data_IF_792171014224
#
_entry.id   IF_792171014224
#
_cell.length_a   1.000
_cell.length_b   1.000
_cell.length_c   1.000
_cell.angle_alpha   90.00
_cell.angle_beta   90.00
_cell.angle_gamma   90.00
#
_symmetry.space_group_name_H-M   'P 1'
#
loop_
_entity.id
_entity.type
_entity.pdbx_description
1 polymer ?
#
# COMPACT_ATOMS: atom_id res chain seq x y z
N UNK A 1 -77.46 59.19 25.39
CA UNK A 1 -76.69 60.54 24.84
C UNK A 1 -75.82 60.95 25.83
N UNK A 2 -74.72 61.39 25.77
CA UNK A 2 -73.25 61.05 26.40
C UNK A 2 -73.02 61.88 28.12
N UNK A 3 -72.00 61.38 28.73
CA UNK A 3 -71.03 62.11 29.08
C UNK A 3 -69.77 61.17 30.30
N UNK A 4 -68.45 61.79 30.38
CA UNK A 4 -67.65 61.41 30.76
C UNK A 4 -66.85 60.27 30.81
N UNK A 5 -65.41 60.47 30.41
CA UNK A 5 -64.11 60.20 31.12
C UNK A 5 -63.90 60.91 32.21
N UNK A 6 -62.53 61.03 32.46
CA UNK A 6 -61.49 60.26 32.16
C UNK A 6 -60.54 59.40 33.81
N UNK A 7 -59.68 59.01 33.90
CA UNK A 7 -58.67 59.38 34.93
C UNK A 7 -57.24 57.62 34.20
N UNK A 8 -56.18 57.98 33.55
CA UNK A 8 -55.09 58.39 34.12
C UNK A 8 -54.24 58.42 35.49
N UNK A 9 -53.03 57.70 35.39
CA UNK A 9 -51.78 57.42 36.42
C UNK A 9 -52.26 56.16 37.35
N UNK A 10 -51.14 55.63 37.67
CA UNK A 10 -49.17 55.98 37.21
C UNK A 10 -48.36 54.73 36.84
N UNK A 11 -47.08 55.07 35.89
CA UNK A 11 -45.67 54.79 36.12
C UNK A 11 -45.49 53.12 36.31
N UNK A 12 -44.14 53.02 35.67
CA UNK A 12 -43.08 52.94 35.54
C UNK A 12 -42.28 52.73 34.42
N UNK A 13 -41.22 53.32 34.25
CA UNK A 13 -40.16 53.05 33.61
C UNK A 13 -39.64 52.56 31.65
N UNK A 14 -39.47 53.83 31.62
CA UNK A 14 -38.56 53.74 30.29
C UNK A 14 -37.68 52.08 29.79
N UNK A 15 -37.51 52.10 28.57
CA UNK A 15 -36.42 51.76 28.12
C UNK A 15 -36.10 51.55 26.50
N UNK A 16 -35.15 52.41 25.74
CA UNK A 16 -34.70 51.83 24.45
C UNK A 16 -34.08 50.85 24.01
N UNK A 17 -34.54 50.50 22.79
CA UNK A 17 -33.98 49.89 21.42
C UNK A 17 -33.67 48.46 22.40
N UNK A 18 -34.43 47.56 20.92
CA UNK A 18 -34.37 45.87 21.30
C UNK A 18 -32.70 45.82 20.61
N UNK A 19 -31.63 45.18 21.24
CA UNK A 19 -30.66 44.64 21.13
C UNK A 19 -30.67 43.17 20.45
N UNK A 20 -30.24 42.88 19.39
CA UNK A 20 -30.39 41.76 19.02
C UNK A 20 -29.54 40.93 19.44
N UNK A 21 -29.85 40.23 20.46
CA UNK A 21 -28.79 38.85 21.03
C UNK A 21 -28.94 37.56 20.54
N UNK A 22 -27.71 37.69 19.65
CA UNK A 22 -27.65 36.19 18.98
C UNK A 22 -27.64 35.21 20.27
N UNK A 23 -28.49 34.33 20.31
CA UNK A 23 -28.49 33.16 20.92
C UNK A 23 -27.99 31.83 20.38
N UNK A 24 -26.60 31.69 19.88
CA UNK A 24 -25.55 30.45 19.93
C UNK A 24 -26.55 29.40 20.50
N UNK A 25 -27.44 28.78 19.20
CA UNK A 25 -28.05 27.54 19.69
C UNK A 25 -26.55 26.38 19.74
N UNK A 26 -26.28 25.20 19.70
CA UNK A 26 -25.65 24.41 19.48
C UNK A 26 -25.94 23.57 18.25
N UNK A 27 -25.34 23.82 17.07
CA UNK A 27 -25.14 23.45 15.76
C UNK A 27 -24.30 22.04 16.07
N UNK A 28 -24.78 20.70 16.66
CA UNK A 28 -23.87 19.96 16.78
C UNK A 28 -24.37 18.70 16.24
N UNK A 29 -25.83 18.58 16.21
CA UNK A 29 -26.63 17.34 16.08
C UNK A 29 -26.53 16.96 14.82
N UNK A 30 -27.58 17.94 13.92
CA UNK A 30 -27.74 17.54 12.69
C UNK A 30 -26.91 17.78 11.30
N UNK A 31 -25.29 18.24 11.38
CA UNK A 31 -24.37 17.90 10.99
C UNK A 31 -23.64 16.75 10.98
N UNK A 32 -23.74 15.92 12.27
CA UNK A 32 -23.16 14.46 12.42
C UNK A 32 -24.52 13.77 11.44
N UNK A 33 -25.35 13.89 11.95
CA UNK A 33 -26.49 12.90 10.80
C UNK A 33 -26.39 12.96 9.75
N UNK A 34 -25.95 14.18 8.86
CA UNK A 34 -25.90 14.63 7.54
C UNK A 34 -24.65 14.35 7.23
N UNK A 35 -23.85 14.40 7.58
CA UNK A 35 -22.65 13.32 7.52
C UNK A 35 -22.60 11.66 7.22
N UNK A 36 -23.91 11.22 8.08
CA UNK A 36 -23.42 9.64 8.40
C UNK A 36 -24.63 9.23 6.97
N UNK A 37 -25.54 10.32 6.80
CA UNK A 37 -26.66 9.86 5.67
C UNK A 37 -25.86 10.13 4.21
N UNK A 38 -24.69 10.91 4.04
CA UNK A 38 -24.13 11.50 2.66
C UNK A 38 -23.21 10.41 2.37
N UNK A 39 -22.03 9.62 3.95
CA UNK A 39 -21.66 8.44 3.31
C UNK A 39 -22.43 7.06 3.25
N UNK A 40 -23.41 6.86 3.96
CA UNK A 40 -24.30 5.78 3.39
C UNK A 40 -24.93 6.04 1.94
N UNK A 41 -25.02 7.38 1.26
CA UNK A 41 -25.58 7.64 -0.02
C UNK A 41 -24.07 7.44 -1.17
N UNK A 42 -23.11 7.73 -0.71
CA UNK A 42 -21.94 7.68 -1.42
C UNK A 42 -21.29 6.24 -1.36
N UNK A 43 -21.48 5.10 -0.52
CA UNK A 43 -21.13 3.86 -0.09
C UNK A 43 -22.03 2.96 -1.37
N UNK A 44 -23.19 3.29 -1.71
CA UNK A 44 -24.06 2.93 -2.50
C UNK A 44 -23.96 2.99 -4.08
N UNK A 45 -23.10 4.03 -4.26
CA UNK A 45 -23.24 4.32 -5.93
C UNK A 45 -21.64 4.36 -6.18
N UNK A 46 -20.62 3.85 -5.29
CA UNK A 46 -19.17 3.37 -5.77
C UNK A 46 -19.31 1.82 -5.70
N UNK A 47 -20.28 0.90 -5.86
CA UNK A 47 -20.05 -0.13 -5.92
C UNK A 47 -21.37 -0.34 -7.36
N UNK A 48 -21.60 0.65 -8.15
CA UNK A 48 -22.21 -0.36 -9.52
C UNK A 48 -21.07 -0.78 -10.35
N UNK A 49 -21.15 -1.84 -10.46
CA UNK A 49 -20.26 -2.78 -10.86
C UNK A 49 -20.50 -2.61 -12.52
N UNK A 50 -19.36 -2.69 -12.84
CA UNK A 50 -19.00 -2.79 -14.78
C UNK A 50 -20.25 -4.01 -15.03
N UNK A 51 -21.15 -4.14 -15.15
CA UNK A 51 -21.96 -5.13 -15.18
C UNK A 51 -21.71 -5.59 -17.05
N UNK A 52 -20.35 -7.05 -17.16
CA UNK A 52 -20.27 -7.47 -18.50
C UNK A 52 -18.81 -7.30 -18.83
N UNK A 53 -17.74 -6.31 -18.09
CA UNK A 53 -16.58 -5.93 -18.60
C UNK A 53 -15.65 -6.68 -17.87
N UNK A 54 -14.81 -7.38 -18.55
CA UNK A 54 -13.24 -8.55 -18.08
C UNK A 54 -12.07 -7.97 -18.53
N UNK A 55 -11.28 -8.37 -17.98
CA UNK A 55 -10.13 -8.77 -18.46
C UNK A 55 -9.37 -7.37 -17.86
N UNK A 56 -8.75 -6.53 -19.10
CA UNK A 56 -8.03 -5.19 -18.25
C UNK A 56 -8.98 -3.62 -18.44
N UNK A 57 -10.41 -3.65 -19.00
CA UNK A 57 -10.84 -2.25 -18.10
C UNK A 57 -11.59 -2.94 -17.10
N UNK A 58 -11.83 -3.68 -16.82
CA UNK A 58 -12.65 -4.36 -14.98
C UNK A 58 -11.32 -3.93 -14.60
N UNK A 59 -10.33 -4.36 -14.23
CA UNK A 59 -9.05 -4.13 -13.61
C UNK A 59 -8.87 -2.87 -13.43
N UNK A 60 -8.48 -1.85 -14.58
CA UNK A 60 -8.92 -0.61 -14.31
C UNK A 60 -9.94 0.40 -13.58
N UNK A 61 -11.07 -0.31 -13.46
CA UNK A 61 -12.43 -0.29 -12.64
C UNK A 61 -11.95 -0.22 -11.42
N UNK A 62 -11.75 -1.34 -10.95
CA UNK A 62 -11.36 -2.00 -9.39
C UNK A 62 -10.10 -1.43 -9.01
N UNK A 63 -9.52 -0.45 -10.16
CA UNK A 63 -8.06 -0.18 -9.53
C UNK A 63 -8.66 1.16 -9.12
N UNK A 64 -9.92 1.94 -9.36
CA UNK A 64 -10.49 3.46 -9.19
C UNK A 64 -11.48 3.34 -7.90
N UNK A 65 -12.00 1.67 -7.86
CA UNK A 65 -12.98 1.55 -6.67
C UNK A 65 -11.96 1.23 -5.32
N UNK A 66 -10.56 0.91 -5.40
CA UNK A 66 -10.04 0.42 -4.26
C UNK A 66 -9.26 1.90 -4.11
N UNK A 67 -8.68 3.13 -5.34
CA UNK A 67 -8.37 3.83 -4.63
C UNK A 67 -9.27 4.91 -4.19
N UNK A 68 -10.42 4.85 -4.72
CA UNK A 68 -11.43 6.03 -4.37
C UNK A 68 -11.95 5.36 -2.84
N UNK A 69 -11.81 4.20 -2.49
CA UNK A 69 -12.39 3.84 -1.38
C UNK A 69 -11.48 2.97 -0.21
N UNK A 70 -10.08 3.29 -0.23
CA UNK A 70 -8.60 3.00 0.54
C UNK A 70 -9.16 3.04 1.56
N UNK A 71 -8.43 2.02 2.41
CA UNK A 71 -9.30 2.41 4.15
C UNK A 71 -10.56 2.51 4.55
N UNK A 72 -11.17 2.60 3.75
CA UNK A 72 -13.04 2.26 4.47
C UNK A 72 -12.94 0.76 4.48
N UNK A 73 -13.78 0.93 5.89
CA UNK A 73 -14.34 -0.47 6.40
C UNK A 73 -15.70 -0.77 6.26
N UNK A 74 -16.16 -1.98 5.56
CA UNK A 74 -17.30 -2.20 5.51
C UNK A 74 -17.44 -3.64 6.24
N UNK A 75 -18.73 -3.46 7.05
CA UNK A 75 -19.08 -4.86 7.93
C UNK A 75 -19.71 -6.13 7.15
N UNK A 76 -18.93 -6.98 6.95
CA UNK A 76 -19.10 -8.13 5.87
C UNK A 76 -21.05 -8.95 6.62
N UNK A 77 -21.61 -9.41 6.03
CA UNK A 77 -23.16 -10.15 6.49
C UNK A 77 -22.39 -11.76 6.64
N UNK A 78 -21.65 -12.18 6.24
CA UNK A 78 -21.13 -13.38 6.49
C UNK A 78 -19.53 -13.52 6.42
N UNK A 79 -18.84 -13.85 7.49
CA UNK A 79 -19.23 -14.56 8.49
C UNK A 79 -19.54 -13.11 9.29
N UNK A 80 -20.29 -13.35 10.84
CA UNK A 80 -20.64 -12.20 11.21
C UNK A 80 -19.43 -11.77 11.93
N UNK A 81 -19.63 -10.53 12.48
CA UNK A 81 -17.96 -10.11 13.18
C UNK A 81 -17.34 -9.85 12.01
N UNK A 82 -16.87 -10.22 10.91
CA UNK A 82 -15.90 -9.82 10.04
C UNK A 82 -16.51 -8.22 9.45
N UNK A 83 -15.29 -7.67 8.96
CA UNK A 83 -15.31 -6.29 8.23
C UNK A 83 -13.89 -7.00 6.97
N UNK A 84 -14.38 -6.26 6.13
CA UNK A 84 -13.61 -6.38 5.43
C UNK A 84 -13.01 -4.51 5.12
N UNK A 85 -11.76 -4.25 5.28
CA UNK A 85 -11.24 -3.37 4.57
C UNK A 85 -10.18 -3.02 3.14
N UNK A 86 -10.86 -2.01 2.68
CA UNK A 86 -10.27 -2.06 1.23
C UNK A 86 -9.40 -1.25 1.38
N UNK A 87 -8.46 -1.69 0.45
CA UNK A 87 -6.83 -1.34 0.37
C UNK A 87 -6.35 -2.39 -1.04
N UNK A 88 -4.69 -1.76 -1.36
CA UNK A 88 -3.98 -2.12 -2.38
C UNK A 88 -2.88 -3.01 -1.79
N UNK A 89 -2.56 -3.28 -2.10
CA UNK A 89 -1.09 -4.49 -2.05
C UNK A 89 -0.46 -3.90 -0.56
N UNK A 90 -0.22 -2.38 -0.70
CA UNK A 90 0.77 -1.51 0.33
C UNK A 90 -0.32 -2.10 1.55
N UNK A 91 -1.48 -1.75 1.43
CA UNK A 91 -2.29 -2.20 3.01
C UNK A 91 -2.46 -3.22 3.95
N UNK A 92 -1.25 -3.92 2.78
CA UNK A 92 -1.10 -5.50 3.62
C UNK A 92 0.03 -5.97 4.12
N UNK A 93 0.00 -6.83 4.36
CA UNK A 93 1.10 -7.55 5.38
C UNK A 93 2.46 -7.54 4.34
N UNK A 94 1.65 -7.82 2.57
CA UNK A 94 2.73 -8.23 1.57
C UNK A 94 2.93 -6.59 1.25
N UNK A 95 3.00 -5.89 1.62
CA UNK A 95 3.60 -4.07 1.42
C UNK A 95 5.30 -4.31 0.53
N UNK A 96 5.46 -3.51 -0.52
CA UNK A 96 6.58 -3.97 -1.52
C UNK A 96 7.16 -5.31 -1.78
N UNK A 97 5.91 -6.60 -1.64
CA UNK A 97 6.23 -7.64 -2.17
C UNK A 97 5.79 -7.83 -3.44
N UNK A 98 5.93 -7.26 -4.48
CA UNK A 98 5.03 -7.37 -5.33
C UNK A 98 4.92 -9.16 -6.18
N UNK A 99 5.63 -9.54 -5.96
CA UNK A 99 6.60 -10.93 -5.98
C UNK A 99 5.50 -11.95 -5.84
N UNK A 100 4.90 -11.84 -4.73
CA UNK A 100 4.12 -12.16 -4.25
C UNK A 100 2.45 -12.38 -4.95
N UNK A 101 2.18 -11.10 -5.56
CA UNK A 101 0.79 -11.15 -6.37
C UNK A 101 1.03 -12.03 -7.53
N UNK A 102 2.44 -11.44 -7.92
CA UNK A 102 3.15 -12.44 -9.38
C UNK A 102 3.09 -13.87 -9.34
N UNK A 103 3.12 -14.48 -7.80
CA UNK A 103 2.96 -15.58 -7.43
C UNK A 103 1.37 -16.12 -7.97
N UNK A 104 0.52 -15.29 -6.77
CA UNK A 104 -0.54 -16.02 -7.19
C UNK A 104 -1.21 -15.88 -8.15
N UNK A 105 -1.04 -14.70 -9.48
CA UNK A 105 -1.41 -14.99 -10.89
C UNK A 105 -1.44 -16.40 -11.14
N UNK A 106 0.23 -16.67 -11.30
CA UNK A 106 0.59 -17.47 -12.12
C UNK A 106 0.83 -19.02 -11.37
N UNK A 107 0.23 -19.28 -10.40
CA UNK A 107 0.84 -20.63 -9.59
C UNK A 107 -0.28 -21.17 -9.19
N UNK A 108 -1.79 -20.39 -8.41
CA UNK A 108 -2.33 -21.13 -7.80
C UNK A 108 -4.00 -21.40 -8.94
N UNK A 109 -3.92 -20.91 -10.16
CA UNK A 109 -5.10 -21.17 -10.83
C UNK A 109 -4.56 -21.94 -11.83
N UNK A 110 -5.58 -22.86 -12.51
CA UNK A 110 -4.84 -23.56 -13.37
C UNK A 110 -4.12 -22.80 -14.72
N UNK A 111 -4.63 -21.54 -14.95
CA UNK A 111 -4.04 -20.73 -15.83
C UNK A 111 -3.83 -19.64 -15.34
N UNK A 112 -2.79 -18.62 -15.96
CA UNK A 112 -2.18 -17.79 -15.21
C UNK A 112 -2.95 -16.50 -15.70
N UNK A 113 -3.43 -15.40 -14.62
CA UNK A 113 -4.46 -14.79 -14.78
C UNK A 113 -4.00 -13.28 -14.36
N UNK A 114 -5.02 -12.32 -14.37
CA UNK A 114 -3.86 -11.13 -13.74
C UNK A 114 -5.59 -10.48 -12.51
N UNK A 115 -4.51 -10.22 -11.11
CA UNK A 115 -5.15 -10.07 -10.27
C UNK A 115 -4.81 -8.80 -9.89
N UNK A 116 -5.94 -8.35 -8.85
CA UNK A 116 -5.83 -7.10 -7.76
C UNK A 116 -6.43 -7.23 -7.00
N UNK A 117 -5.46 -6.91 -5.57
CA UNK A 117 -5.60 -6.83 -4.33
C UNK A 117 -6.97 -5.74 -4.25
N UNK A 118 -8.06 -6.07 -3.56
CA UNK A 118 -8.82 -5.42 -3.15
C UNK A 118 -9.07 -4.90 -1.72
N UNK A 119 -8.14 -5.64 -0.86
CA UNK A 119 -7.96 -5.20 0.94
C UNK A 119 -8.11 -6.78 1.76
N UNK A 120 -8.40 -6.70 2.63
CA UNK A 120 -7.82 -7.37 3.76
C UNK A 120 -9.28 -7.85 4.14
N UNK A 121 -9.48 -9.15 5.25
CA UNK A 121 -10.58 -9.12 5.84
C UNK A 121 -10.12 -9.67 7.39
N UNK A 122 -11.02 -8.58 8.45
CA UNK A 122 -10.61 -8.84 9.67
C UNK A 122 -11.95 -9.67 10.76
N UNK A 123 -11.46 -10.09 11.69
CA UNK A 123 -12.39 -10.47 12.15
C UNK A 123 -12.61 -12.37 11.98
N UNK A 124 -12.22 -13.11 11.88
CA UNK A 124 -12.02 -13.87 11.36
C UNK A 124 -10.57 -14.71 11.57
N UNK A 125 -10.99 -15.96 12.26
CA UNK A 125 -9.59 -17.16 12.51
C UNK A 125 -9.27 -17.39 11.28
N UNK A 126 -8.09 -17.23 10.56
CA UNK A 126 -7.22 -18.04 9.61
C UNK A 126 -6.05 -17.83 10.26
N UNK A 127 -5.06 -18.97 8.94
CA UNK A 127 -3.92 -19.61 9.70
C UNK A 127 -2.80 -18.38 9.77
N UNK A 128 -3.35 -17.56 8.38
CA UNK A 128 -2.17 -15.96 8.47
C UNK A 128 -2.68 -14.86 9.73
N UNK A 129 -2.26 -14.11 9.78
CA UNK A 129 -2.31 -12.81 10.30
C UNK A 129 -3.70 -11.91 9.22
N UNK A 130 -3.50 -12.10 8.19
CA UNK A 130 -4.36 -11.22 7.27
C UNK A 130 -4.96 -12.20 6.20
N UNK A 131 -6.02 -12.35 6.17
CA UNK A 131 -6.90 -12.84 4.75
C UNK A 131 -6.76 -11.71 3.75
N UNK A 132 -5.77 -11.46 2.65
CA UNK A 132 -5.80 -10.82 1.64
C UNK A 132 -6.91 -11.50 0.32
N UNK A 133 -7.72 -10.35 0.00
CA UNK A 133 -9.03 -10.46 -0.83
C UNK A 133 -8.10 -9.94 -2.20
N UNK A 134 -8.29 -10.47 -3.11
CA UNK A 134 -8.06 -10.33 -4.54
C UNK A 134 -9.27 -10.54 -5.57
N UNK A 135 -9.15 -9.62 -6.49
CA UNK A 135 -10.67 -10.08 -8.01
C UNK A 135 -9.58 -10.12 -9.18
N UNK A 136 -9.72 -11.59 -10.14
CA UNK A 136 -9.67 -12.09 -11.41
C UNK A 136 -10.10 -11.13 -12.22
N UNK A 137 -9.21 -10.61 -13.48
CA UNK A 137 -9.81 -10.22 -14.26
C UNK A 137 -10.80 -10.69 -15.37
N UNK A 138 -10.49 -12.59 -15.62
CA UNK A 138 -11.11 -13.33 -16.45
C UNK A 138 -12.51 -13.40 -16.24
N UNK A 139 -12.80 -13.67 -15.23
CA UNK A 139 -13.81 -14.43 -14.18
C UNK A 139 -15.05 -13.22 -13.42
N UNK A 140 -14.40 -12.11 -12.94
CA UNK A 140 -14.47 -11.09 -11.99
C UNK A 140 -14.75 -11.77 -10.39
N UNK A 141 -14.13 -12.71 -10.21
CA UNK A 141 -14.60 -13.40 -9.09
C UNK A 141 -13.54 -13.14 -8.11
N UNK A 142 -13.97 -13.21 -6.50
CA UNK A 142 -13.02 -12.74 -5.02
C UNK A 142 -12.50 -14.17 -4.78
N UNK A 143 -11.43 -14.00 -4.41
CA UNK A 143 -10.30 -14.68 -4.07
C UNK A 143 -9.62 -14.47 -2.77
N UNK A 144 -10.17 -15.01 -1.99
CA UNK A 144 -8.96 -14.91 -0.33
C UNK A 144 -7.79 -15.66 -0.11
N UNK A 145 -6.76 -14.82 0.08
CA UNK A 145 -5.42 -15.78 0.08
C UNK A 145 -4.96 -16.07 1.79
N UNK A 146 -5.19 -16.89 2.58
CA UNK A 146 -4.79 -17.19 3.89
C UNK A 146 -3.70 -17.59 4.37
N UNK A 147 -2.66 -16.76 3.04
CA UNK A 147 -0.87 -17.42 3.55
C UNK A 147 -0.71 -18.85 3.20
N UNK A 148 -0.83 -19.50 2.57
CA UNK A 148 -0.88 -20.46 2.09
C UNK A 148 -1.76 -21.07 0.92
N UNK A 149 -2.78 -20.88 0.98
CA UNK A 149 -3.93 -21.33 -0.13
C UNK A 149 -4.95 -20.23 -0.69
N UNK A 150 -4.73 -20.20 -2.03
CA UNK A 150 -6.05 -19.12 -2.42
C UNK A 150 -7.29 -19.72 -2.49
N UNK A 151 -8.45 -19.27 -1.96
CA UNK A 151 -9.83 -19.70 -1.78
C UNK A 151 -10.83 -18.85 -2.54
N UNK A 152 -11.49 -19.29 -3.04
CA UNK A 152 -12.77 -19.15 -3.88
C UNK A 152 -13.68 -18.36 -2.86
N UNK A 153 -14.07 -17.29 -2.65
CA UNK A 153 -14.71 -16.54 -1.63
C UNK A 153 -16.03 -16.26 -1.67
N UNK A 154 -16.00 -15.42 -3.34
CA UNK A 154 -17.12 -14.54 -3.61
C UNK A 154 -17.49 -14.81 -5.01
N UNK A 155 -18.56 -14.72 -5.92
CA UNK A 155 -18.44 -14.46 -7.47
C UNK A 155 -18.20 -13.38 -8.01
N UNK A 156 -18.61 -12.41 -7.17
CA UNK A 156 -18.01 -10.87 -7.42
C UNK A 156 -17.91 -10.06 -6.11
N UNK A 157 -17.59 -8.56 -6.69
CA UNK A 157 -17.24 -7.93 -5.65
C UNK A 157 -18.72 -6.99 -5.01
N UNK A 158 -19.78 -7.14 -6.01
CA UNK A 158 -21.10 -7.44 -5.74
C UNK A 158 -21.39 -8.28 -4.54
N UNK A 159 -21.52 -9.63 -4.64
CA UNK A 159 -21.51 -10.64 -3.77
C UNK A 159 -20.76 -10.58 -2.76
N UNK A 160 -19.25 -10.34 -2.65
CA UNK A 160 -18.89 -9.86 -1.72
C UNK A 160 -19.76 -8.36 -0.47
N UNK A 161 -19.60 -7.79 -1.34
CA UNK A 161 -20.57 -6.43 -0.28
C UNK A 161 -22.26 -6.95 0.15
N UNK A 162 -22.80 -7.73 -0.97
CA UNK A 162 -24.00 -8.33 -0.29
C UNK A 162 -24.28 -8.93 0.24
N UNK A 163 -23.91 -9.96 0.11
CA UNK A 163 -24.00 -11.33 1.02
C UNK A 163 -22.59 -11.33 1.75
N UNK A 164 -21.07 -11.12 1.85
CA UNK A 164 -20.07 -11.88 2.37
C UNK A 164 -18.93 -12.13 1.60
N UNK A 165 -18.53 -13.02 2.64
CA UNK A 165 -17.22 -14.24 1.89
C UNK A 165 -18.09 -15.28 2.53
N UNK A 166 -17.47 -16.71 1.55
CA UNK A 166 -17.74 -18.05 2.52
C UNK A 166 -16.11 -18.57 2.26
N UNK A 167 -15.82 -18.57 4.20
CA UNK A 167 -14.59 -18.77 3.84
C UNK A 167 -14.39 -19.89 4.96
N UNK A 168 -13.65 -21.53 4.59
CA UNK A 168 -13.30 -21.60 3.71
C UNK A 168 -13.79 -21.38 2.29
N UNK A 169 -13.11 -21.16 1.06
CA UNK A 169 -13.98 -21.05 -0.15
C UNK A 169 -15.22 -22.12 -0.21
N UNK A 170 -15.60 -22.11 -1.64
CA UNK A 170 -16.09 -23.21 -2.52
C UNK A 170 -15.58 -24.23 -3.18
N UNK A 171 -14.03 -23.36 -3.36
CA UNK A 171 -12.64 -24.12 -3.85
C UNK A 171 -11.93 -23.51 -3.43
N UNK A 172 -10.44 -24.65 -3.10
CA UNK A 172 -9.62 -23.95 -3.08
C UNK A 172 -8.18 -24.46 -3.96
N UNK A 173 -6.97 -23.69 -3.91
CA UNK A 173 -6.07 -23.79 -4.58
C UNK A 173 -4.86 -23.75 -3.94
N UNK A 174 -4.06 -24.68 -4.11
CA UNK A 174 -2.30 -24.65 -4.27
C UNK A 174 -1.73 -24.28 -4.67
N UNK A 175 -0.81 -24.01 -4.12
CA UNK A 175 0.60 -23.57 -4.59
C UNK A 175 1.23 -24.71 -5.65
N UNK A 176 1.43 -24.23 -7.02
CA UNK A 176 1.48 -25.48 -7.92
C UNK A 176 0.26 -25.66 -8.93
N UNK A 177 -0.74 -25.81 -8.40
CA UNK A 177 -1.74 -25.61 -9.09
C UNK A 177 -2.10 -25.44 -10.65
N UNK A 178 -1.37 -24.96 -10.92
CA UNK A 178 -1.03 -24.48 -12.28
C UNK A 178 -0.73 -25.68 -13.27
N UNK A 179 0.37 -26.54 -12.79
CA UNK A 179 1.32 -27.56 -13.13
C UNK A 179 0.64 -28.72 -13.07
N UNK A 180 -0.80 -29.14 -12.33
CA UNK A 180 -0.90 -30.11 -11.87
C UNK A 180 -1.29 -31.17 -13.57
N UNK A 181 -1.25 -30.86 -14.59
CA UNK A 181 -1.87 -31.51 -15.77
C UNK A 181 -0.51 -31.59 -16.88
N UNK A 182 0.73 -30.98 -15.90
CA UNK A 182 2.09 -30.89 -16.85
C UNK A 182 2.75 -32.69 -17.34
N UNK A 183 2.47 -32.92 -18.65
CA UNK A 183 3.33 -34.13 -18.68
C UNK A 183 5.07 -34.37 -18.72
N UNK A 184 5.19 -35.31 -18.88
CA UNK A 184 6.51 -35.58 -18.49
C UNK A 184 7.75 -34.70 -20.07
N UNK A 185 7.53 -34.73 -21.27
CA UNK A 185 7.22 -34.59 -22.11
C UNK A 185 7.43 -32.44 -21.93
N UNK A 186 6.34 -32.04 -21.36
CA UNK A 186 5.97 -30.82 -20.97
C UNK A 186 7.25 -30.25 -20.12
N UNK A 187 7.69 -30.68 -19.14
CA UNK A 187 8.68 -30.58 -18.00
C UNK A 187 9.84 -30.76 -18.88
N UNK A 188 9.91 -31.87 -19.57
CA UNK A 188 11.23 -31.46 -20.20
C UNK A 188 12.02 -30.55 -21.27
N UNK A 189 10.95 -30.20 -21.64
CA UNK A 189 10.80 -29.05 -22.36
C UNK A 189 11.28 -27.43 -21.97
N UNK A 190 10.48 -27.68 -20.45
CA UNK A 190 11.14 -26.34 -19.71
C UNK A 190 12.15 -26.31 -19.07
N UNK A 191 12.82 -27.74 -18.90
CA UNK A 191 14.59 -27.74 -18.14
C UNK A 191 15.35 -27.67 -19.39
N UNK A 192 14.95 -28.41 -20.38
CA UNK A 192 15.49 -27.99 -21.32
C UNK A 192 15.87 -26.37 -22.01
N UNK A 193 15.13 -25.64 -21.90
CA UNK A 193 14.70 -24.18 -22.17
C UNK A 193 15.55 -23.37 -20.91
N UNK A 194 15.07 -24.08 -19.32
CA UNK A 194 16.06 -23.17 -18.49
C UNK A 194 17.45 -23.23 -18.61
N UNK A 195 17.94 -24.90 -19.01
CA UNK A 195 19.14 -24.90 -19.27
C UNK A 195 19.78 -24.23 -20.19
N UNK A 196 19.45 -24.03 -21.18
CA UNK A 196 19.72 -22.61 -22.54
C UNK A 196 19.38 -21.61 -21.86
N UNK A 197 18.69 -21.10 -21.04
CA UNK A 197 19.00 -19.56 -20.69
C UNK A 197 19.87 -18.97 -19.50
N UNK A 198 20.22 -20.44 -18.51
CA UNK A 198 21.29 -20.83 -17.79
C UNK A 198 22.64 -20.59 -18.15
N UNK A 199 23.10 -21.22 -19.01
CA UNK A 199 24.27 -21.23 -20.24
C UNK A 199 24.30 -19.72 -21.16
N UNK A 200 23.18 -19.10 -21.66
CA UNK A 200 22.82 -17.68 -22.11
C UNK A 200 23.82 -16.74 -20.43
N UNK A 201 23.02 -16.82 -19.85
CA UNK A 201 23.24 -16.28 -18.90
C UNK A 201 24.82 -16.41 -17.95
N UNK A 202 25.34 -17.58 -17.92
CA UNK A 202 26.26 -17.31 -17.44
C UNK A 202 27.77 -16.95 -18.23
N UNK A 203 27.54 -17.47 -19.90
CA UNK A 203 28.06 -17.05 -20.26
C UNK A 203 28.51 -15.24 -20.78
N UNK A 204 27.08 -14.46 -20.72
CA UNK A 204 27.35 -13.46 -20.92
C UNK A 204 27.87 -12.55 -19.64
N UNK A 205 28.13 -13.56 -18.69
CA UNK A 205 29.00 -12.58 -17.37
C UNK A 205 30.54 -12.89 -17.19
N UNK A 206 30.66 -14.18 -17.95
CA UNK A 206 31.99 -14.73 -17.67
C UNK A 206 33.14 -13.78 -18.08
N UNK A 207 33.07 -13.32 -19.46
CA UNK A 207 34.12 -11.88 -19.29
C UNK A 207 34.02 -11.03 -18.78
N UNK A 208 33.30 -10.81 -18.24
CA UNK A 208 33.09 -9.43 -17.06
C UNK A 208 33.43 -10.20 -15.22
N UNK A 209 33.62 -10.88 -15.38
CA UNK A 209 33.26 -11.75 -14.36
C UNK A 209 35.33 -11.86 -14.12
N UNK A 210 35.94 -12.54 -15.47
CA UNK A 210 37.12 -12.70 -15.68
C UNK A 210 37.97 -11.27 -15.43
N UNK A 211 37.42 -10.63 -15.95
CA UNK A 211 38.16 -9.00 -15.98
C UNK A 211 38.03 -8.46 -14.46
N UNK A 212 37.35 -8.49 -14.06
CA UNK A 212 37.15 -8.38 -12.43
C UNK A 212 38.56 -9.05 -11.63
N UNK A 213 38.27 -10.13 -11.41
CA UNK A 213 39.35 -10.94 -11.25
C UNK A 213 40.71 -10.84 -11.55
N UNK A 214 41.02 -10.23 -12.81
CA UNK A 214 42.10 -9.99 -13.43
C UNK A 214 42.79 -8.65 -12.47
N UNK A 215 41.79 -7.34 -12.59
CA UNK A 215 42.01 -6.09 -12.28
C UNK A 215 41.91 -6.69 -9.96
N UNK A 216 41.93 -7.44 -9.77
CA UNK A 216 41.88 -7.45 -8.21
C UNK A 216 43.46 -7.98 -7.99
N UNK A 217 43.59 -9.01 -8.63
CA UNK A 217 44.91 -9.94 -8.69
C UNK A 217 46.18 -8.39 -8.91
N UNK A 218 45.99 -7.22 -9.91
CA UNK A 218 46.74 -6.40 -10.38
C UNK A 218 46.97 -5.40 -8.88
N UNK A 219 45.65 -5.23 -8.42
CA UNK A 219 45.91 -4.61 -7.47
C UNK A 219 46.46 -4.92 -5.66
N UNK A 220 46.38 -6.35 -5.94
CA UNK A 220 47.40 -6.99 -4.79
C UNK A 220 48.56 -7.52 -5.44
N UNK A 221 49.02 -6.68 -6.29
CA UNK A 221 50.39 -7.06 -6.64
C UNK A 221 51.48 -5.56 -6.85
N UNK A 222 50.68 -4.90 -5.78
CA UNK A 222 51.29 -3.76 -5.64
C UNK A 222 51.65 -3.67 -4.73
N UNK A 223 53.29 -3.33 -3.95
CA UNK A 223 53.32 -2.69 -2.73
C UNK A 223 52.98 -1.21 -2.87
N UNK A 224 52.37 -0.61 -2.18
CA UNK A 224 52.63 0.84 -2.00
C UNK A 224 54.47 1.19 -1.32
N UNK A 225 55.02 2.11 -2.75
CA UNK A 225 56.26 2.15 -1.94
C UNK A 225 55.94 3.92 -1.51
N UNK A 226 56.43 4.10 -0.61
CA UNK A 226 56.29 4.82 0.25
C UNK A 226 57.01 6.62 -0.29
N UNK A 227 55.91 7.61 -0.59
CA UNK A 227 56.48 8.79 -0.98
C UNK A 227 57.66 9.30 0.35
N UNK A 228 58.94 8.96 0.20
CA UNK A 228 59.70 9.98 0.83
C UNK A 228 59.78 11.08 0.08
N UNK A 229 59.35 12.37 0.44
CA UNK A 229 59.28 13.42 -0.37
C UNK A 229 60.49 13.97 0.59
N UNK A 230 61.59 14.63 -0.25
CA UNK A 230 62.65 15.04 0.97
C UNK A 230 61.76 16.40 0.75
N UNK A 231 61.74 17.29 1.88
CA UNK A 231 62.22 18.44 1.53
C UNK A 231 63.16 19.06 2.71
N UNK A 232 63.93 19.53 1.84
CA UNK A 232 65.38 20.52 2.15
C UNK A 232 64.65 21.56 3.41
N UNK A 233 65.51 21.60 4.32
CA UNK A 233 65.90 23.08 5.48
C UNK A 233 66.49 22.19 6.37
N UNK A 234 68.13 22.99 6.83
CA UNK A 234 68.54 24.24 6.50
C UNK A 234 70.16 23.61 7.31
N UNK A 235 70.81 24.59 5.81
CA UNK A 235 72.57 25.14 5.50
C UNK A 235 72.37 25.95 6.15
N UNK A 236 72.85 26.58 7.37
CA UNK A 236 73.23 27.65 8.36
C UNK A 236 74.64 28.47 7.86
N UNK A 237 74.55 29.58 6.87
CA UNK A 237 75.87 30.22 7.31
C UNK A 237 75.28 31.94 7.45
N UNK A 238 75.71 32.74 8.64
CA UNK A 238 75.89 33.70 8.94
C UNK A 238 75.39 34.99 8.39
N UNK A 239 74.78 36.22 9.09
CA UNK A 239 75.30 37.10 9.57
C UNK A 239 74.03 37.57 10.83
N UNK A 240 74.58 37.88 12.26
CA UNK A 240 75.53 38.71 12.59
C UNK A 240 74.87 40.58 12.64
N UNK A 241 74.48 40.52 13.64
CA UNK A 241 74.02 42.13 14.44
C UNK A 241 73.85 41.83 16.04
N UNK A 242 74.43 42.74 16.99
CA UNK A 242 74.64 42.89 17.79
C UNK A 242 74.13 43.56 19.47
N UNK A 243 73.48 42.57 20.15
CA UNK A 243 73.74 43.29 21.34
C UNK A 243 72.99 44.61 21.87
N UNK A 244 72.64 45.13 23.42
CA UNK A 244 72.44 43.80 24.79
C UNK A 244 71.41 44.66 25.24
N UNK A 245 71.50 43.81 26.65
CA UNK A 245 70.93 44.58 27.90
C UNK A 245 70.08 43.46 28.51
N UNK A 246 70.14 42.92 30.03
CA UNK A 246 70.24 42.75 30.96
C UNK A 246 68.73 43.74 31.80
N UNK A 247 68.96 43.12 32.92
CA UNK A 247 68.78 43.03 34.27
C UNK A 247 67.91 41.77 34.71
N UNK A 248 68.23 41.05 35.77
CA UNK A 248 67.23 40.07 36.78
C UNK A 248 66.32 40.81 37.86
N UNK A 249 65.92 40.78 39.26
CA UNK A 249 66.33 39.20 39.89
C UNK A 249 64.86 38.58 39.83
#
# INVERSE_FOLDING_TARGET
>A
MPTATPKMAADTSCGKRARMELVLIPLKSSYKIKLRSANRLFGLTSFIQCEGETGSEYLKWVLGFVSMNRHKTLNLKNPAGATWKIGDLDDTIYSGEDYEVDGWEKFYLPEKVSMQVVGVVKGISCPCDQLVLMTCSEDTQVYAYDGEKLHLVASSLKQLRDEGIKYPGSRTYYNGEAFKDMTEEDWDKVKKRLDKEHHKLVMSKKTEFLKNLKSIQQNLGKPEILQEENEKSTEASQAGTENPISVKP
#
